data_IF_765702916446
#
_entry.id   IF_765702916446
#
_cell.length_a   1.000
_cell.length_b   1.000
_cell.length_c   1.000
_cell.angle_alpha   90.00
_cell.angle_beta   90.00
_cell.angle_gamma   90.00
#
_symmetry.space_group_name_H-M   'P 1'
#
loop_
_entity.id
_entity.type
_entity.pdbx_description
1 polymer ?
#
# COMPACT_ATOMS: atom_id res chain seq x y z
N UNK A 1 -27.78 -2.03 -8.50
CA UNK A 1 -26.00 -2.51 -8.83
C UNK A 1 -25.30 -2.15 -7.76
N UNK A 2 -24.19 -2.86 -7.53
CA UNK A 2 -23.45 -2.66 -6.69
C UNK A 2 -22.11 -1.89 -7.55
N UNK A 3 -21.66 -1.19 -6.76
CA UNK A 3 -20.08 -0.26 -7.32
C UNK A 3 -18.97 -0.87 -6.09
N UNK A 4 -17.89 -1.33 -6.67
CA UNK A 4 -16.96 -1.94 -5.95
C UNK A 4 -15.28 -0.71 -6.08
N UNK A 5 -14.81 -0.35 -5.47
CA UNK A 5 -13.93 0.90 -5.90
C UNK A 5 -12.77 -0.46 -5.05
N UNK A 6 -12.23 -0.94 -6.40
CA UNK A 6 -11.10 -1.53 -5.66
C UNK A 6 -8.90 -1.35 -5.83
N UNK A 7 -8.97 -2.26 -6.25
CA UNK A 7 -7.41 -2.14 -7.11
C UNK A 7 -6.25 -2.73 -5.91
N UNK A 8 -6.97 -3.64 -5.05
CA UNK A 8 -5.82 -3.74 -3.65
C UNK A 8 -6.37 -5.85 -3.37
N UNK A 9 -6.03 -6.34 -2.76
CA UNK A 9 -6.17 -7.57 -2.23
C UNK A 9 -7.53 -7.52 -1.10
N UNK A 10 -8.30 -6.17 -0.90
CA UNK A 10 -9.63 -6.45 -0.24
C UNK A 10 -10.47 -6.08 -1.55
N UNK A 11 -10.32 -5.52 -2.24
CA UNK A 11 -11.23 -5.18 -3.60
C UNK A 11 -10.90 -6.83 -4.25
N UNK A 12 -9.68 -7.54 -4.05
CA UNK A 12 -10.34 -9.02 -4.63
C UNK A 12 -11.42 -10.10 -3.64
N UNK A 13 -10.90 -10.09 -2.78
CA UNK A 13 -12.08 -10.03 -1.87
C UNK A 13 -13.78 -10.29 -2.11
N UNK A 14 -13.90 -8.44 -2.34
CA UNK A 14 -15.04 -8.00 -2.37
C UNK A 14 -15.36 -8.75 -3.94
N UNK A 15 -14.88 -8.84 -4.94
CA UNK A 15 -15.22 -9.58 -6.15
C UNK A 15 -15.61 -10.98 -5.66
N UNK A 16 -14.74 -11.66 -5.05
CA UNK A 16 -14.85 -13.16 -4.57
C UNK A 16 -16.55 -13.15 -3.88
N UNK A 17 -16.60 -12.19 -3.15
CA UNK A 17 -18.16 -12.21 -2.33
C UNK A 17 -19.45 -12.11 -3.37
N UNK A 18 -19.38 -11.21 -4.21
CA UNK A 18 -20.11 -10.57 -4.72
C UNK A 18 -20.31 -11.17 -6.18
N UNK A 19 -19.07 -12.13 -6.78
CA UNK A 19 -19.42 -12.67 -7.71
C UNK A 19 -20.29 -14.35 -7.15
N UNK A 20 -20.43 -14.63 -6.27
CA UNK A 20 -20.73 -15.96 -5.56
C UNK A 20 -22.40 -15.33 -5.74
N UNK A 21 -22.79 -14.53 -5.99
CA UNK A 21 -24.39 -13.55 -5.89
C UNK A 21 -25.03 -13.77 -7.53
N UNK A 22 -24.18 -14.34 -8.74
CA UNK A 22 -24.39 -14.14 -10.19
C UNK A 22 -25.39 -13.17 -10.49
N UNK A 23 -25.01 -11.80 -10.09
CA UNK A 23 -25.33 -10.85 -10.64
C UNK A 23 -24.25 -9.87 -11.11
N UNK A 24 -25.13 -9.06 -11.90
CA UNK A 24 -23.84 -8.55 -12.75
C UNK A 24 -23.59 -6.71 -11.40
N UNK A 25 -22.66 -6.09 -11.73
CA UNK A 25 -21.84 -5.26 -10.65
C UNK A 25 -20.58 -4.59 -11.56
N UNK A 26 -20.38 -3.11 -11.06
CA UNK A 26 -19.17 -2.73 -11.62
C UNK A 26 -18.04 -2.71 -10.68
N UNK A 27 -16.41 -3.19 -11.14
CA UNK A 27 -15.18 -3.46 -10.59
C UNK A 27 -14.84 -2.13 -10.98
N UNK A 28 -14.02 -0.93 -10.07
CA UNK A 28 -14.00 0.07 -10.76
C UNK A 28 -12.00 0.49 -9.90
N UNK A 29 -11.51 0.59 -10.73
CA UNK A 29 -9.87 0.80 -10.53
C UNK A 29 -8.62 1.73 -11.34
N UNK A 30 -7.98 2.30 -10.76
CA UNK A 30 -7.49 3.24 -11.35
C UNK A 30 -6.75 3.14 -12.52
N UNK A 31 -6.52 2.04 -12.77
CA UNK A 31 -5.56 1.48 -13.75
C UNK A 31 -5.95 0.05 -13.82
N UNK A 32 -5.33 -0.48 -15.08
CA UNK A 32 -6.40 -1.56 -15.53
C UNK A 32 -5.17 -2.76 -15.17
N UNK A 33 -3.87 -2.43 -14.25
CA UNK A 33 -3.13 -3.85 -13.82
C UNK A 33 -3.33 -4.59 -13.24
N UNK A 34 -4.64 -4.69 -12.65
CA UNK A 34 -5.57 -5.90 -11.83
C UNK A 34 -6.09 -6.55 -12.28
N UNK A 35 -5.76 -7.93 -12.55
CA UNK A 35 -6.53 -9.05 -13.12
C UNK A 35 -7.12 -9.01 -12.18
N UNK A 36 -8.44 -9.63 -12.20
CA UNK A 36 -9.78 -10.56 -11.15
C UNK A 36 -10.43 -11.61 -12.53
N UNK A 37 -10.66 -12.76 -11.41
CA UNK A 37 -11.71 -13.75 -11.90
C UNK A 37 -12.52 -13.61 -11.74
N UNK A 38 -13.90 -13.34 -12.82
CA UNK A 38 -14.95 -12.72 -12.49
C UNK A 38 -15.43 -12.62 -13.91
N UNK A 39 -16.67 -13.27 -13.57
CA UNK A 39 -17.61 -13.47 -14.85
C UNK A 39 -18.88 -12.31 -14.91
N UNK A 40 -19.44 -11.99 -13.71
CA UNK A 40 -20.32 -10.44 -13.70
C UNK A 40 -20.02 -9.79 -13.38
N UNK A 41 -18.13 -9.12 -13.21
CA UNK A 41 -17.66 -8.19 -12.98
C UNK A 41 -17.67 -6.96 -14.36
N UNK A 42 -18.62 -5.76 -14.42
CA UNK A 42 -18.24 -4.68 -15.34
C UNK A 42 -17.44 -4.29 -15.21
N UNK A 43 -15.88 -4.00 -15.91
CA UNK A 43 -14.81 -3.31 -15.35
C UNK A 43 -14.92 -1.53 -15.83
N UNK A 44 -14.28 -0.83 -14.93
CA UNK A 44 -14.13 0.13 -14.92
C UNK A 44 -12.97 1.01 -14.94
N UNK A 45 -12.30 1.52 -15.53
CA UNK A 45 -11.27 1.87 -15.51
C UNK A 45 -10.72 3.85 -15.46
N UNK A 46 -9.92 4.02 -14.59
CA UNK A 46 -9.57 5.64 -14.47
C UNK A 46 -10.60 6.41 -13.37
N UNK A 47 -9.85 7.33 -12.85
CA UNK A 47 -10.35 7.53 -11.55
C UNK A 47 -11.27 8.67 -12.13
N UNK A 48 -12.78 8.42 -10.62
CA UNK A 48 -13.87 9.51 -10.84
C UNK A 48 -13.81 10.24 -10.06
N UNK A 49 -14.29 11.60 -10.15
CA UNK A 49 -14.27 12.62 -9.07
C UNK A 49 -15.65 12.86 -8.17
N UNK A 50 -15.92 13.70 -7.79
CA UNK A 50 -17.32 13.44 -7.05
C UNK A 50 -18.91 13.75 -7.70
N UNK A 51 -18.77 14.45 -9.11
CA UNK A 51 -20.16 14.65 -10.11
C UNK A 51 -19.56 13.09 -10.95
N UNK A 52 -19.08 12.85 -11.41
CA UNK A 52 -18.34 11.84 -12.36
C UNK A 52 -19.45 10.62 -11.67
N UNK A 53 -18.55 10.37 -10.15
CA UNK A 53 -19.52 9.22 -9.55
C UNK A 53 -20.84 9.27 -9.34
N UNK A 54 -21.04 10.66 -8.72
CA UNK A 54 -22.53 10.77 -8.37
C UNK A 54 -23.80 10.44 -9.66
N UNK A 55 -23.74 11.18 -10.86
CA UNK A 55 -23.67 10.71 -12.48
C UNK A 55 -23.95 9.67 -12.43
N UNK A 56 -22.86 9.05 -12.36
CA UNK A 56 -22.26 7.47 -12.62
C UNK A 56 -23.38 6.57 -11.61
N UNK A 57 -23.63 6.63 -10.54
CA UNK A 57 -24.68 6.33 -9.26
C UNK A 57 -25.56 6.45 -9.78
N UNK A 58 -26.20 7.29 -10.56
CA UNK A 58 -27.58 7.73 -10.64
C UNK A 58 -27.61 6.82 -11.87
N UNK A 59 -27.25 7.18 -12.84
CA UNK A 59 -27.19 6.34 -14.25
C UNK A 59 -27.64 5.01 -14.23
N UNK A 60 -26.45 4.11 -13.69
CA UNK A 60 -26.62 2.62 -13.41
C UNK A 60 -27.76 2.27 -12.02
N UNK A 61 -28.01 2.66 -11.53
CA UNK A 61 -29.17 2.78 -10.35
C UNK A 61 -28.07 1.85 -9.29
N UNK A 62 -26.69 2.58 -8.71
CA UNK A 62 -25.99 2.30 -7.63
C UNK A 62 -26.82 1.78 -6.56
N UNK A 63 -27.02 0.61 -6.31
CA UNK A 63 -27.43 1.21 -4.83
C UNK A 63 -26.93 0.54 -3.38
N UNK A 64 -25.74 0.14 -3.50
CA UNK A 64 -24.08 -0.30 -3.04
C UNK A 64 -23.43 0.14 -3.11
N UNK A 65 -22.70 0.98 -2.56
CA UNK A 65 -21.02 1.28 -2.73
C UNK A 65 -19.89 0.21 -2.08
N UNK A 66 -18.78 -0.62 -2.58
CA UNK A 66 -17.95 -1.06 -1.82
C UNK A 66 -16.85 -0.19 -1.76
N UNK A 67 -16.03 0.18 -0.52
CA UNK A 67 -15.16 0.49 -0.49
C UNK A 67 -13.80 -0.36 -0.21
N UNK A 68 -13.70 -0.99 -0.94
CA UNK A 68 -12.13 -1.80 -1.13
C UNK A 68 -10.90 -0.87 -2.10
N UNK A 69 -10.71 0.06 -2.21
CA UNK A 69 -9.47 0.96 -2.18
C UNK A 69 -8.29 0.64 -1.04
N UNK A 70 -7.10 0.86 -1.56
CA UNK A 70 -6.34 0.79 -1.15
C UNK A 70 -6.40 2.30 0.51
N UNK A 71 -5.62 1.67 1.86
CA UNK A 71 -6.17 2.66 3.07
C UNK A 71 -5.76 4.25 2.90
N UNK A 72 -4.84 4.20 1.61
CA UNK A 72 -4.46 5.68 1.63
C UNK A 72 -5.03 6.38 0.25
N UNK A 73 -5.86 5.89 -0.10
CA UNK A 73 -6.86 6.49 -1.51
C UNK A 73 -7.55 7.84 -0.54
N UNK A 74 -7.09 8.61 0.20
CA UNK A 74 -8.09 9.92 0.96
C UNK A 74 -8.97 10.37 0.20
N UNK A 75 -8.41 10.75 -0.68
CA UNK A 75 -9.43 11.71 -2.05
C UNK A 75 -10.60 10.62 -2.26
N UNK A 76 -10.24 9.23 -2.54
CA UNK A 76 -11.37 8.69 -2.90
C UNK A 76 -12.33 8.45 -1.72
N UNK A 77 -11.98 8.09 -0.46
CA UNK A 77 -12.84 7.84 0.69
C UNK A 77 -13.44 9.12 0.92
N UNK A 78 -13.15 10.13 1.01
CA UNK A 78 -14.14 11.40 0.38
C UNK A 78 -15.00 11.62 -0.08
N UNK A 79 -14.50 11.06 -1.37
CA UNK A 79 -15.41 11.21 -2.51
C UNK A 79 -16.90 10.42 -2.11
N UNK A 80 -16.39 9.32 -1.99
CA UNK A 80 -17.26 8.33 -1.55
C UNK A 80 -18.54 8.81 -0.60
N UNK A 81 -18.02 9.12 0.23
CA UNK A 81 -18.61 9.73 2.47
C UNK A 81 -19.36 10.52 0.81
N UNK A 82 -19.08 11.73 0.62
CA UNK A 82 -19.71 12.85 -0.10
C UNK A 82 -21.16 12.45 -1.16
N UNK A 83 -20.42 11.47 -1.58
CA UNK A 83 -21.91 10.86 -2.91
C UNK A 83 -22.35 9.64 -2.27
N UNK A 84 -21.95 8.82 -1.61
CA UNK A 84 -23.18 8.38 -0.20
C UNK A 84 -24.19 9.24 0.50
N UNK A 85 -23.45 10.29 0.81
CA UNK A 85 -24.89 11.00 1.93
C UNK A 85 -25.63 12.04 0.88
N UNK A 86 -24.81 12.35 -0.29
CA UNK A 86 -25.64 13.31 -1.20
C UNK A 86 -26.73 12.49 -1.80
N UNK A 87 -26.60 10.90 -2.22
CA UNK A 87 -27.69 10.03 -2.78
C UNK A 87 -28.41 8.86 -1.66
N UNK A 88 -27.96 8.93 -0.82
CA UNK A 88 -28.75 7.95 0.50
C UNK A 88 -27.97 6.58 0.03
N UNK A 89 -26.90 6.86 -0.47
CA UNK A 89 -26.52 5.18 -0.77
C UNK A 89 -25.51 4.94 0.45
N UNK A 90 -25.68 3.70 0.88
CA UNK A 90 -25.21 3.02 1.52
C UNK A 90 -23.84 2.79 0.88
N UNK A 91 -22.38 2.92 1.75
CA UNK A 91 -21.35 2.00 1.55
C UNK A 91 -20.75 1.39 2.87
N UNK A 92 -20.21 0.25 2.24
CA UNK A 92 -19.46 -0.46 3.30
C UNK A 92 -17.92 -0.57 2.86
N UNK A 93 -17.27 -0.53 4.05
CA UNK A 93 -15.77 -0.34 3.77
C UNK A 93 -15.18 -1.63 4.19
N UNK A 94 -14.32 -1.85 3.42
CA UNK A 94 -13.58 -2.88 3.52
C UNK A 94 -12.24 -2.64 4.06
N UNK A 95 -11.88 -2.91 5.29
CA UNK A 95 -10.82 -2.44 6.03
C UNK A 95 -9.98 -3.59 6.18
N UNK A 96 -8.25 -3.46 5.48
CA UNK A 96 -7.26 -4.32 6.05
C UNK A 96 -7.16 -4.35 7.39
N UNK A 97 -7.10 -5.82 7.81
CA UNK A 97 -6.61 -6.46 9.08
C UNK A 97 -5.40 -6.56 9.10
N UNK A 98 -4.84 -5.79 9.90
CA UNK A 98 -3.45 -5.37 10.72
C UNK A 98 -2.79 -6.69 11.22
N UNK A 99 -1.91 -7.14 11.72
CA UNK A 99 -1.60 -8.04 12.83
C UNK A 99 -1.52 -6.88 14.25
N UNK A 100 -1.53 -7.69 14.84
CA UNK A 100 -0.96 -7.51 16.33
C UNK A 100 0.29 -6.67 16.44
N UNK A 101 1.10 -5.77 16.81
CA UNK A 101 2.12 -5.14 16.97
C UNK A 101 3.04 -6.46 17.47
N UNK A 102 4.41 -6.95 16.90
CA UNK A 102 4.98 -7.33 16.83
C UNK A 102 5.70 -6.89 18.03
N UNK A 103 6.24 -7.38 19.44
CA UNK A 103 7.45 -6.52 20.54
C UNK A 103 8.76 -6.17 19.88
N UNK A 104 9.25 -7.27 18.83
CA UNK A 104 10.62 -7.80 18.57
C UNK A 104 10.72 -6.67 17.38
N UNK A 105 10.03 -5.51 17.00
CA UNK A 105 9.60 -4.91 15.78
C UNK A 105 9.80 -3.38 16.72
N UNK A 106 10.62 -2.47 15.96
CA UNK A 106 11.03 -1.02 16.62
C UNK A 106 9.83 -0.32 15.69
N UNK A 107 8.86 0.61 16.19
CA UNK A 107 7.90 0.97 15.70
C UNK A 107 8.15 2.28 15.92
N UNK A 108 7.94 3.25 14.34
CA UNK A 108 7.86 4.62 14.52
C UNK A 108 6.55 4.74 14.05
N UNK A 109 6.26 6.10 14.42
CA UNK A 109 4.91 7.03 13.63
C UNK A 109 5.11 7.27 12.38
N UNK A 110 6.07 7.33 11.88
CA UNK A 110 6.34 8.14 10.46
C UNK A 110 7.76 7.83 10.01
N UNK A 111 8.40 8.23 9.23
CA UNK A 111 9.39 8.39 8.51
C UNK A 111 10.68 9.40 8.91
N UNK A 112 10.40 10.59 9.52
CA UNK A 112 10.65 10.81 10.26
C UNK A 112 11.38 10.45 11.70
N UNK A 113 10.14 10.02 12.51
CA UNK A 113 10.52 9.53 13.82
C UNK A 113 12.06 8.30 13.16
N UNK A 114 11.28 7.47 12.27
CA UNK A 114 11.95 6.42 11.87
C UNK A 114 13.74 7.01 11.45
N UNK A 115 14.11 8.07 11.11
CA UNK A 115 15.47 8.69 10.98
C UNK A 115 15.96 9.13 11.99
N UNK A 116 15.06 9.56 13.06
CA UNK A 116 15.73 10.31 13.54
C UNK A 116 16.44 8.70 15.27
N UNK A 117 14.66 7.80 15.24
CA UNK A 117 15.65 6.72 15.86
C UNK A 117 16.69 6.01 15.04
N UNK A 118 16.57 5.51 13.46
CA UNK A 118 17.69 5.18 13.16
C UNK A 118 19.34 5.88 13.13
N UNK A 119 19.78 7.01 13.72
CA UNK A 119 20.67 7.99 14.09
C UNK A 119 21.31 7.40 15.55
N UNK A 120 19.81 7.56 16.64
CA UNK A 120 20.32 7.54 17.33
C UNK A 120 20.35 6.02 18.48
N UNK A 121 20.18 5.05 17.23
CA UNK A 121 20.61 4.00 17.28
C UNK A 121 21.74 3.28 16.47
N UNK A 122 22.79 4.41 15.80
CA UNK A 122 24.00 4.23 15.26
C UNK A 122 23.84 3.57 14.28
N UNK A 123 22.66 2.85 13.16
CA UNK A 123 22.73 2.51 11.98
C UNK A 123 23.81 3.41 11.11
N UNK A 124 24.55 2.35 10.28
CA UNK A 124 25.46 2.97 9.28
C UNK A 124 25.30 2.58 8.19
N UNK A 125 24.40 1.27 7.73
CA UNK A 125 23.92 0.81 6.56
C UNK A 125 22.30 0.24 7.09
N UNK A 126 21.25 0.52 5.56
CA UNK A 126 20.17 0.50 5.86
C UNK A 126 20.05 -0.39 4.84
N UNK A 127 19.04 -1.02 5.03
CA UNK A 127 18.43 -1.56 4.11
C UNK A 127 16.55 -1.39 4.01
N UNK A 128 16.44 -0.72 3.46
CA UNK A 128 14.95 -0.23 2.94
C UNK A 128 13.99 -0.93 2.01
N UNK A 129 13.21 -1.22 2.46
CA UNK A 129 12.11 -2.24 1.73
C UNK A 129 10.70 -1.31 2.06
N UNK A 130 10.48 -0.29 1.66
CA UNK A 130 9.55 0.42 1.66
C UNK A 130 8.76 1.32 0.33
N UNK A 131 10.10 0.32 -1.02
CA UNK A 131 9.69 1.03 -2.48
C UNK A 131 9.93 2.82 -2.27
N UNK A 132 9.88 2.79 -3.78
CA UNK A 132 10.49 3.92 -4.24
C UNK A 132 10.02 5.47 -4.21
N UNK A 133 8.51 4.87 -4.04
CA UNK A 133 8.20 6.89 -3.16
C UNK A 133 8.16 7.36 -1.88
N UNK A 134 9.43 6.39 -1.14
CA UNK A 134 9.75 6.71 0.16
C UNK A 134 11.30 7.52 0.26
N UNK A 135 11.93 7.27 -1.04
CA UNK A 135 13.48 7.46 -1.17
C UNK A 135 13.14 9.18 -1.26
N UNK A 136 12.41 9.64 -1.56
CA UNK A 136 12.46 11.45 -1.26
C UNK A 136 11.71 11.49 0.42
N UNK A 137 11.12 11.10 1.15
CA UNK A 137 11.16 10.85 2.35
C UNK A 137 12.24 10.51 3.27
N UNK A 138 12.94 9.59 3.04
CA UNK A 138 13.97 8.87 3.33
C UNK A 138 15.42 10.25 3.20
N UNK A 139 15.19 11.04 2.09
CA UNK A 139 16.75 11.48 1.57
C UNK A 139 17.38 12.26 2.93
N UNK A 140 16.81 12.74 4.26
CA UNK A 140 18.02 13.51 5.25
C UNK A 140 18.52 12.25 5.60
N UNK A 141 18.74 10.55 5.57
CA UNK A 141 18.98 9.93 5.89
C UNK A 141 20.25 9.16 4.96
N UNK A 142 19.39 9.08 3.62
CA UNK A 142 20.50 8.54 2.38
C UNK A 142 21.43 8.92 2.10
N UNK A 143 21.32 10.63 2.09
CA UNK A 143 22.41 11.25 1.44
C UNK A 143 23.86 11.02 2.70
N UNK A 144 23.24 11.10 3.79
CA UNK A 144 24.78 11.07 4.91
C UNK A 144 25.16 9.44 5.03
N UNK A 145 24.05 8.72 4.99
CA UNK A 145 24.37 7.16 5.64
C UNK A 145 24.38 6.09 4.82
N UNK A 146 25.18 5.27 4.58
CA UNK A 146 24.35 3.71 3.53
C UNK A 146 23.44 3.81 3.35
N UNK A 147 22.80 3.06 2.66
CA UNK A 147 21.09 2.64 2.34
C UNK A 147 20.80 2.66 1.07
N UNK A 148 20.58 1.59 0.88
CA UNK A 148 19.91 0.29 -0.33
C UNK A 148 18.33 0.59 -0.09
N UNK A 149 17.68 0.69 -1.11
CA UNK A 149 16.18 0.70 -1.65
C UNK A 149 15.52 -0.74 -2.52
N UNK A 150 14.80 -1.22 -1.98
CA UNK A 150 14.22 -2.17 -2.54
C UNK A 150 12.97 -1.87 -3.59
N UNK A 151 12.81 -2.29 -4.53
CA UNK A 151 11.89 -1.11 -5.62
C UNK A 151 11.37 -2.08 -6.43
N UNK A 152 10.10 -2.11 -7.42
CA UNK A 152 9.58 -2.79 -8.40
C UNK A 152 10.63 -2.32 -9.66
N UNK A 153 11.03 -3.55 -10.58
CA UNK A 153 11.39 -3.43 -11.52
C UNK A 153 10.71 -2.97 -12.67
N UNK A 154 10.54 -1.10 -12.54
CA UNK A 154 9.63 -0.75 -13.73
C UNK A 154 10.25 0.74 -14.07
N UNK A 155 9.94 1.17 -15.41
CA UNK A 155 10.57 2.40 -16.04
C UNK A 155 9.68 3.73 -14.56
N UNK A 156 8.87 3.66 -14.74
CA UNK A 156 8.31 4.73 -13.39
C UNK A 156 8.95 4.57 -12.75
N UNK A 157 9.31 3.75 -11.72
CA UNK A 157 10.07 3.40 -10.58
C UNK A 157 11.70 4.02 -10.23
N UNK A 158 12.20 3.03 -11.67
CA UNK A 158 13.58 3.78 -11.96
C UNK A 158 13.69 5.42 -12.61
N UNK A 159 12.92 6.04 -13.16
CA UNK A 159 12.33 7.27 -13.66
C UNK A 159 12.16 8.05 -12.02
N UNK A 160 11.44 7.94 -10.94
CA UNK A 160 11.39 8.20 -9.74
C UNK A 160 12.13 8.36 -9.01
N UNK A 161 13.17 7.55 -9.23
CA UNK A 161 14.31 7.31 -8.13
C UNK A 161 15.67 8.34 -8.59
N UNK A 162 15.53 8.41 -9.62
CA UNK A 162 16.75 8.97 -10.77
C UNK A 162 15.90 10.86 -10.16
N UNK A 163 14.89 11.04 -10.09
CA UNK A 163 14.50 12.20 -10.05
C UNK A 163 14.55 12.63 -8.70
N UNK A 164 14.81 11.71 -7.68
CA UNK A 164 14.79 12.22 -6.46
C UNK A 164 16.54 11.55 -6.19
N UNK A 165 17.27 11.46 -7.46
CA UNK A 165 18.74 11.75 -6.96
C UNK A 165 19.21 11.01 -6.66
N UNK A 166 18.60 9.42 -6.37
CA UNK A 166 19.11 8.23 -5.68
C UNK A 166 20.02 7.48 -6.35
N UNK A 167 21.21 7.09 -5.78
CA UNK A 167 22.44 6.31 -6.67
C UNK A 167 21.70 5.17 -7.39
N UNK A 168 21.76 5.01 -8.43
CA UNK A 168 21.38 3.70 -9.43
C UNK A 168 22.09 2.55 -9.01
N UNK A 169 23.15 2.49 -8.03
CA UNK A 169 24.14 1.23 -7.95
C UNK A 169 23.22 0.40 -6.55
N UNK A 170 22.66 1.21 -5.46
CA UNK A 170 21.69 1.32 -4.02
C UNK A 170 20.55 1.10 -4.54
N UNK A 171 20.04 0.50 -5.81
CA UNK A 171 19.09 -0.01 -5.87
C UNK A 171 19.02 -1.29 -6.17
N UNK A 172 18.06 -2.29 -5.64
CA UNK A 172 17.99 -3.38 -6.07
C UNK A 172 16.58 -3.29 -6.32
N UNK A 173 16.14 -4.76 -7.34
CA UNK A 173 15.10 -4.55 -7.90
C UNK A 173 14.22 -5.76 -7.00
N UNK A 174 13.16 -5.80 -6.61
CA UNK A 174 12.25 -6.95 -5.81
C UNK A 174 11.51 -7.65 -7.25
N UNK A 175 11.75 -9.03 -6.78
CA UNK A 175 11.79 -10.41 -7.37
C UNK A 175 10.70 -11.54 -6.72
N UNK A 176 9.57 -12.10 -7.37
CA UNK A 176 8.59 -12.63 -7.09
C UNK A 176 9.33 -13.82 -6.54
N UNK A 177 9.49 -14.44 -4.98
CA UNK A 177 9.87 -15.52 -4.73
C UNK A 177 11.49 -16.03 -4.69
N UNK A 178 12.09 -14.37 -4.14
CA UNK A 178 13.18 -14.05 -4.05
C UNK A 178 13.19 -14.38 -2.32
N UNK A 179 14.61 -15.28 -2.08
CA UNK A 179 15.37 -15.63 -0.65
C UNK A 179 15.79 -13.84 -0.07
N UNK A 180 14.95 -13.79 0.96
CA UNK A 180 15.32 -12.32 1.62
C UNK A 180 16.14 -12.36 2.48
N UNK A 181 16.43 -13.89 2.87
CA UNK A 181 17.69 -13.99 3.88
C UNK A 181 19.09 -14.21 3.17
N UNK A 182 19.12 -14.34 1.90
CA UNK A 182 20.44 -14.21 0.62
C UNK A 182 20.61 -12.48 0.60
N UNK A 183 19.58 -12.12 0.28
CA UNK A 183 19.61 -10.81 -0.16
C UNK A 183 20.36 -10.09 1.30
N UNK A 184 19.70 -10.70 2.81
CA UNK A 184 20.63 -9.84 4.15
C UNK A 184 21.66 -10.80 4.15
N UNK A 185 22.48 -11.51 3.39
CA UNK A 185 23.90 -12.12 3.85
C UNK A 185 24.39 -11.36 2.65
N UNK A 186 23.80 -10.73 1.57
CA UNK A 186 24.78 -10.20 0.76
C UNK A 186 24.89 -8.85 1.14
N UNK A 187 23.92 -8.38 1.68
CA UNK A 187 24.14 -6.57 2.28
C UNK A 187 24.47 -6.21 3.44
N UNK A 188 24.73 -7.90 4.23
CA UNK A 188 24.68 -7.02 5.94
C UNK A 188 24.40 -5.97 6.59
N UNK A 189 23.66 -5.34 6.20
CA UNK A 189 22.65 -4.71 6.74
C UNK A 189 22.65 -4.36 8.31
N UNK A 190 23.04 -3.09 8.83
CA UNK A 190 22.63 -3.15 10.67
C UNK A 190 21.30 -2.93 10.96
N UNK A 191 20.65 -2.56 9.61
CA UNK A 191 18.89 -2.11 9.92
C UNK A 191 18.55 -2.89 9.24
N UNK A 192 16.83 -3.39 8.85
CA UNK A 192 16.28 -3.20 7.84
C UNK A 192 14.77 -1.83 8.28
N UNK A 193 14.46 -1.25 7.50
CA UNK A 193 13.44 -0.37 7.85
C UNK A 193 12.16 -0.99 6.76
N UNK A 194 10.83 -0.90 6.90
CA UNK A 194 10.05 -1.48 6.30
C UNK A 194 8.78 -0.80 6.65
N UNK A 195 7.62 -1.07 5.73
CA UNK A 195 6.44 -0.12 6.30
C UNK A 195 5.53 -1.48 6.41
N UNK A 196 4.16 -0.98 7.08
CA UNK A 196 3.05 -2.04 7.57
C UNK A 196 2.01 -2.19 6.69
N UNK A 197 2.62 -3.38 5.66
CA UNK A 197 1.94 -3.59 4.59
C UNK A 197 0.84 -4.74 4.97
N UNK A 198 -0.05 -4.70 4.95
CA UNK A 198 -0.90 -5.93 4.68
C UNK A 198 -0.55 -7.32 4.38
N UNK A 199 -1.26 -8.52 3.74
CA UNK A 199 -0.70 -9.68 3.63
C UNK A 199 0.01 -9.68 2.28
N UNK A 200 -0.90 -8.88 1.22
CA UNK A 200 -0.30 -8.56 -0.14
C UNK A 200 0.94 -8.07 -0.32
N UNK A 201 1.58 -7.47 0.82
CA UNK A 201 2.67 -6.83 0.90
C UNK A 201 3.57 -8.06 1.62
N UNK A 202 3.80 -9.34 1.26
CA UNK A 202 4.54 -10.67 2.04
C UNK A 202 5.17 -10.19 3.52
N UNK A 203 4.10 -9.20 4.03
CA UNK A 203 4.39 -8.89 5.46
C UNK A 203 5.21 -9.77 6.59
N UNK A 204 3.98 -10.84 6.76
CA UNK A 204 4.77 -11.64 7.41
C UNK A 204 5.68 -12.37 7.33
N UNK A 205 6.00 -13.10 6.20
CA UNK A 205 7.21 -13.68 5.72
C UNK A 205 8.39 -12.86 5.35
N UNK A 206 7.87 -11.07 5.17
CA UNK A 206 9.57 -10.82 5.73
C UNK A 206 9.84 -9.95 6.86
N UNK A 207 8.62 -9.71 7.80
CA UNK A 207 9.27 -9.65 9.37
C UNK A 207 9.91 -11.47 9.63
N UNK A 208 9.28 -12.58 9.44
CA UNK A 208 10.38 -13.73 10.00
C UNK A 208 11.15 -13.73 9.47
N UNK A 209 11.81 -13.76 7.87
CA UNK A 209 12.78 -13.56 7.36
C UNK A 209 13.80 -12.73 8.25
N UNK A 210 13.39 -11.23 8.66
CA UNK A 210 13.95 -10.36 8.89
C UNK A 210 14.89 -10.02 10.36
N UNK A 211 14.06 -11.27 11.32
CA UNK A 211 14.62 -11.27 12.51
C UNK A 211 16.07 -11.95 12.90
N UNK A 212 16.51 -12.54 11.36
CA UNK A 212 17.85 -12.86 11.28
C UNK A 212 18.63 -11.88 11.40
N UNK A 213 18.35 -10.50 11.19
CA UNK A 213 18.94 -9.46 11.34
C UNK A 213 18.72 -8.86 12.77
N UNK A 214 19.51 -7.73 12.73
CA UNK A 214 20.09 -7.12 14.49
C UNK A 214 19.33 -6.15 14.46
N UNK A 215 18.46 -5.27 13.91
CA UNK A 215 17.36 -4.67 14.06
C UNK A 215 15.79 -4.50 12.79
N UNK A 216 14.91 -4.49 13.25
CA UNK A 216 14.08 -4.15 12.22
C UNK A 216 13.18 -2.70 13.06
N UNK A 217 12.85 -1.93 11.90
CA UNK A 217 12.47 -0.50 12.01
C UNK A 217 10.64 -0.91 11.36
N UNK A 218 10.04 -0.22 12.04
CA UNK A 218 8.46 -0.13 11.16
C UNK A 218 8.00 0.95 11.37
N UNK A 219 7.92 1.50 9.90
CA UNK A 219 7.47 2.82 9.73
C UNK A 219 5.73 2.64 9.92
N UNK A 220 4.95 3.41 10.56
CA UNK A 220 3.45 3.45 10.54
C UNK A 220 3.47 5.04 9.46
N UNK A 221 2.11 4.91 8.43
CA UNK A 221 1.57 5.84 7.71
C UNK A 221 0.77 6.23 8.68
N UNK A 222 1.29 7.94 8.74
CA UNK A 222 0.28 8.56 9.87
C UNK A 222 -1.24 8.59 9.65
N UNK A 223 -1.76 8.14 8.19
CA UNK A 223 -3.28 8.20 7.88
C UNK A 223 -3.84 6.79 8.47
N UNK A 224 -3.21 6.00 9.48
CA UNK A 224 -4.14 5.03 10.19
C UNK A 224 -4.78 5.67 11.41
N UNK A 225 -4.92 6.36 11.29
CA UNK A 225 -6.04 6.86 12.60
C UNK A 225 -7.34 6.47 12.05
N UNK A 226 -7.65 5.35 12.90
CA UNK A 226 -9.10 4.58 13.05
C UNK A 226 -9.95 6.00 13.61
N UNK A 227 -10.27 7.06 13.23
CA UNK A 227 -12.07 7.58 12.83
C UNK A 227 -12.66 6.35 12.10
N UNK A 228 -13.87 6.06 13.53
CA UNK A 228 -14.98 5.17 13.02
C UNK A 228 -15.66 6.56 12.27
N UNK A 229 -16.14 6.85 11.35
CA UNK A 229 -17.38 7.69 11.01
C UNK A 229 -18.26 6.03 11.15
N UNK A 230 -18.47 7.33 12.51
CA UNK A 230 -20.18 6.33 12.26
C UNK A 230 -21.25 6.97 11.82
#
# INVERSE_FOLDING_TARGET
MILILGGTTEGRKAVQVVESAGKPYYYSTVGNEQAIEAVHAIRLTGGMDEEKMAQFCREKKISLLVDAAHPFAIRLHRTLAKVSSRLRIPVVRLERQYPAHDKRLIWCTDYAAAIDRLRADGICNLLALTGVKTIAKLRPYWEQTPCWFRILNRKESLSLAESDGFPKERIIFFHEGEDEKKLLDQLLPDAVLTKESGESGYFKEKVEALFYTRKVFMSRSKNGNRKLVK
#
